data_IF_856020100679
#
_entry.id   IF_856020100679
#
_cell.length_a   1.000
_cell.length_b   1.000
_cell.length_c   1.000
_cell.angle_alpha   90.00
_cell.angle_beta   90.00
_cell.angle_gamma   90.00
#
_symmetry.space_group_name_H-M   'P 1'
#
loop_
_entity.id
_entity.type
_entity.pdbx_description
1 polymer ?
#
# COMPACT_ATOMS: atom_id res chain seq x y z
N UNK A 1 -10.56 -5.88 22.15
CA UNK A 1 -11.37 -5.14 21.42
C UNK A 1 -11.09 -3.83 22.38
N UNK A 2 -12.08 -3.71 23.58
CA UNK A 2 -12.25 -2.07 24.26
C UNK A 2 -11.38 -1.41 24.37
N UNK A 3 -10.83 -2.10 24.16
CA UNK A 3 -8.72 -1.03 24.58
C UNK A 3 -8.61 -0.79 23.03
N UNK A 4 -8.78 -1.55 22.53
CA UNK A 4 -8.36 -0.89 20.46
C UNK A 4 -9.49 -0.28 20.13
N UNK A 5 -10.69 -0.39 20.27
CA UNK A 5 -11.62 0.50 20.35
C UNK A 5 -11.71 2.25 20.46
N UNK A 6 -11.31 2.23 21.90
CA UNK A 6 -11.25 3.39 22.56
C UNK A 6 -9.62 3.91 22.27
N UNK A 7 -8.63 3.70 22.05
CA UNK A 7 -7.70 4.06 21.12
C UNK A 7 -7.71 4.25 19.32
N UNK A 8 -8.69 3.91 18.69
CA UNK A 8 -9.20 4.44 17.52
C UNK A 8 -9.93 5.81 18.16
N UNK A 9 -10.77 5.76 19.02
CA UNK A 9 -11.77 6.89 19.21
C UNK A 9 -11.31 7.95 19.80
N UNK A 10 -10.17 7.80 20.17
CA UNK A 10 -9.12 9.02 21.00
C UNK A 10 -8.15 9.90 19.78
N UNK A 11 -8.48 8.73 18.58
CA UNK A 11 -7.58 9.67 17.46
C UNK A 11 -6.05 9.73 17.64
N UNK A 12 -5.23 8.74 18.49
CA UNK A 12 -3.81 8.87 18.74
C UNK A 12 -3.94 9.62 20.04
N UNK A 13 -4.41 10.60 20.54
CA UNK A 13 -4.60 11.35 21.58
C UNK A 13 -4.85 10.63 22.58
N UNK A 14 -3.74 10.32 23.81
CA UNK A 14 -3.79 9.42 24.74
C UNK A 14 -4.33 10.12 25.72
N UNK A 15 -4.30 11.91 26.05
CA UNK A 15 -4.46 12.89 26.83
C UNK A 15 -6.10 12.75 26.89
N UNK A 16 -6.86 12.66 25.87
CA UNK A 16 -8.26 13.14 25.73
C UNK A 16 -9.00 14.24 25.67
N UNK A 17 -7.70 15.28 25.02
CA UNK A 17 -8.00 16.51 24.61
C UNK A 17 -8.68 16.66 23.21
N UNK A 18 -9.00 15.76 22.70
CA UNK A 18 -9.31 15.80 21.50
C UNK A 18 -8.68 16.42 20.13
N UNK A 19 -7.49 16.00 20.54
CA UNK A 19 -6.23 16.78 19.33
C UNK A 19 -5.89 15.96 18.25
N UNK A 20 -6.44 14.93 18.77
CA UNK A 20 -5.71 14.01 17.53
C UNK A 20 -6.27 13.70 16.35
N UNK A 21 -6.10 12.72 15.44
CA UNK A 21 -5.98 12.28 14.10
C UNK A 21 -7.65 12.07 14.15
N UNK A 22 -7.91 12.04 13.01
CA UNK A 22 -9.10 11.27 12.05
C UNK A 22 -9.38 9.83 12.17
N UNK A 23 -10.48 9.74 12.20
CA UNK A 23 -10.75 8.07 12.74
C UNK A 23 -10.11 7.22 11.59
N UNK A 24 -10.36 7.31 10.52
CA UNK A 24 -9.89 6.98 9.26
C UNK A 24 -8.29 7.11 9.18
N UNK A 25 -7.70 8.27 9.84
CA UNK A 25 -6.34 8.18 10.11
C UNK A 25 -5.72 6.93 11.07
N UNK A 26 -6.85 7.07 11.88
CA UNK A 26 -6.35 5.99 13.17
C UNK A 26 -6.28 4.63 12.66
N UNK A 27 -7.52 4.50 11.72
CA UNK A 27 -7.62 3.00 10.96
C UNK A 27 -6.17 2.49 10.74
N UNK A 28 -5.65 3.47 9.70
CA UNK A 28 -4.79 3.07 8.40
C UNK A 28 -3.63 2.90 9.48
N UNK A 29 -3.13 4.17 10.03
CA UNK A 29 -1.98 3.44 11.17
C UNK A 29 -2.48 2.23 11.72
N UNK A 30 -3.46 1.88 12.79
CA UNK A 30 -3.27 0.72 13.11
C UNK A 30 -3.52 -0.42 12.11
N UNK A 31 -3.73 -0.33 10.84
CA UNK A 31 -3.83 -1.75 10.57
C UNK A 31 -2.09 -1.93 10.32
N UNK A 32 -1.13 -0.32 9.85
CA UNK A 32 0.03 -0.69 9.31
C UNK A 32 0.96 -0.95 10.53
N UNK A 33 1.03 -0.57 11.87
CA UNK A 33 1.08 -0.79 12.75
C UNK A 33 0.94 -2.29 13.13
N UNK A 34 -0.39 -2.78 13.08
CA UNK A 34 -0.70 -4.53 13.58
C UNK A 34 -0.24 -5.19 11.98
N UNK A 35 0.20 -4.56 11.21
CA UNK A 35 1.23 -5.90 9.63
C UNK A 35 2.82 -5.61 10.35
N UNK A 36 3.51 -4.51 10.98
CA UNK A 36 4.37 -4.23 11.46
C UNK A 36 4.61 -5.30 12.48
N UNK A 37 3.65 -5.28 13.40
CA UNK A 37 3.98 -6.07 14.35
C UNK A 37 4.25 -7.60 14.28
N UNK A 38 3.07 -8.17 13.34
CA UNK A 38 2.94 -9.14 13.33
C UNK A 38 4.08 -9.63 12.34
N UNK A 39 4.30 -8.88 11.19
CA UNK A 39 5.37 -9.33 9.54
C UNK A 39 6.73 -8.77 10.30
N UNK A 40 6.79 -7.86 10.64
CA UNK A 40 8.03 -6.87 10.88
C UNK A 40 9.27 -7.72 11.14
N UNK A 41 8.72 -8.88 12.31
CA UNK A 41 9.94 -10.04 12.47
C UNK A 41 9.93 -11.13 11.84
N UNK A 42 8.98 -11.17 10.10
CA UNK A 42 9.19 -12.52 9.20
C UNK A 42 10.77 -12.67 8.39
N UNK A 43 11.80 -12.48 9.14
CA UNK A 43 13.07 -12.51 8.41
C UNK A 43 12.98 -14.04 8.18
N UNK A 44 12.41 -15.14 7.76
CA UNK A 44 12.38 -16.11 7.56
C UNK A 44 11.55 -16.32 6.52
N UNK A 45 11.74 -17.59 5.45
CA UNK A 45 10.45 -18.35 5.01
C UNK A 45 10.13 -19.47 5.78
N UNK A 46 9.52 -19.39 6.62
CA UNK A 46 8.70 -20.25 7.57
C UNK A 46 7.21 -19.97 7.48
N UNK A 47 6.30 -20.95 8.14
CA UNK A 47 5.00 -20.71 8.63
C UNK A 47 5.26 -19.60 10.06
N UNK A 48 3.88 -18.57 10.01
CA UNK A 48 3.86 -17.76 11.12
C UNK A 48 2.96 -18.55 12.25
N UNK A 49 3.85 -18.39 13.51
CA UNK A 49 3.39 -19.07 14.55
C UNK A 49 2.02 -18.76 14.82
N UNK A 50 1.48 -20.05 15.59
CA UNK A 50 -0.08 -19.92 15.45
C UNK A 50 -0.33 -18.66 15.94
N UNK A 51 0.03 -18.22 17.31
CA UNK A 51 -0.17 -16.89 17.96
C UNK A 51 -0.24 -16.12 17.33
N UNK A 52 0.74 -15.56 15.99
CA UNK A 52 0.89 -14.36 15.32
C UNK A 52 -0.49 -14.46 14.32
N UNK A 53 -0.76 -15.66 13.77
CA UNK A 53 -1.58 -15.88 12.91
C UNK A 53 -2.86 -15.46 13.51
N UNK A 54 -3.17 -16.14 14.70
CA UNK A 54 -4.68 -15.65 15.61
C UNK A 54 -4.76 -14.49 15.88
N UNK A 55 -3.50 -13.46 15.94
CA UNK A 55 -3.49 -12.07 16.54
C UNK A 55 -4.11 -11.32 14.99
N UNK A 56 -3.29 -12.15 14.04
CA UNK A 56 -3.70 -11.26 12.39
C UNK A 56 -5.15 -11.34 12.25
N UNK A 57 -5.58 -12.47 12.35
CA UNK A 57 -7.31 -12.70 12.08
C UNK A 57 -8.29 -12.05 12.85
N UNK A 58 -7.85 -12.02 14.21
CA UNK A 58 -8.95 -11.22 14.76
C UNK A 58 -8.58 -10.35 15.08
N UNK A 59 -7.24 -9.40 15.00
CA UNK A 59 -7.15 -7.78 15.00
C UNK A 59 -7.55 -7.23 13.67
N UNK A 60 -7.48 -7.96 12.60
CA UNK A 60 -7.99 -7.24 11.29
C UNK A 60 -9.58 -7.16 11.00
N UNK A 61 -9.69 -8.75 11.78
CA UNK A 61 -11.98 -8.60 11.96
C UNK A 61 -11.86 -7.08 12.40
N UNK A 62 -11.50 -6.97 13.99
CA UNK A 62 -12.04 -5.72 14.30
C UNK A 62 -11.63 -4.41 13.53
N UNK A 63 -10.70 -4.04 13.09
CA UNK A 63 -9.81 -3.00 12.02
C UNK A 63 -11.31 -2.83 10.99
N UNK A 64 -11.45 -4.07 10.37
CA UNK A 64 -12.50 -3.72 8.77
C UNK A 64 -13.56 -3.64 9.43
N UNK A 65 -14.07 -3.94 10.69
CA UNK A 65 -15.65 -4.31 11.09
C UNK A 65 -16.30 -2.87 10.70
N UNK A 66 -15.76 -1.72 10.32
CA UNK A 66 -16.17 -0.81 10.39
C UNK A 66 -16.72 -0.54 8.58
N UNK A 67 -16.36 -1.42 7.70
CA UNK A 67 -16.90 -0.90 6.16
C UNK A 67 -18.25 -2.33 6.22
N UNK A 68 -18.37 -2.75 6.97
CA UNK A 68 -19.95 -3.71 7.36
C UNK A 68 -20.63 -2.19 7.20
N UNK A 69 -20.67 -1.42 8.06
CA UNK A 69 -21.64 -0.15 8.39
C UNK A 69 -21.40 0.88 7.12
N UNK A 70 -20.70 0.96 6.17
CA UNK A 70 -20.09 1.88 5.28
C UNK A 70 -21.52 1.90 4.41
N UNK A 71 -22.46 2.14 3.85
CA UNK A 71 -23.45 1.92 2.80
C UNK A 71 -23.71 2.88 2.01
N UNK A 72 -24.09 2.72 1.01
CA UNK A 72 -25.03 3.39 -0.18
C UNK A 72 -26.88 3.22 0.12
N UNK A 73 -27.23 4.14 0.11
CA UNK A 73 -28.63 4.13 0.05
C UNK A 73 -29.37 3.81 -1.24
N UNK A 74 -29.94 3.15 -1.87
CA UNK A 74 -30.22 2.50 -2.76
C UNK A 74 -32.03 2.16 -3.17
N UNK A 75 -32.32 3.37 -4.02
CA UNK A 75 -34.20 3.37 -3.79
C UNK A 75 -34.28 1.82 -4.82
N UNK A 76 -35.74 0.56 -3.93
CA UNK A 76 -35.88 -0.45 -4.26
C UNK A 76 -37.29 -0.38 -3.69
N UNK A 77 -37.96 -1.61 -4.81
CA UNK A 77 -39.10 -2.39 -4.53
C UNK A 77 -39.48 -3.20 -3.49
N UNK A 78 -40.48 -2.89 -2.41
CA UNK A 78 -40.78 -4.36 -1.68
C UNK A 78 -42.14 -4.32 -1.52
N UNK A 79 -42.27 -6.03 -2.28
CA UNK A 79 -43.38 -6.11 -1.40
C UNK A 79 -43.75 -6.40 -0.10
N UNK A 80 -44.87 -5.98 1.02
CA UNK A 80 -45.26 -6.45 1.36
C UNK A 80 -46.84 -7.64 1.43
N UNK A 81 -46.49 -8.21 2.57
CA UNK A 81 -47.35 -9.46 2.71
C UNK A 81 -48.87 -8.98 2.32
N UNK A 82 -49.65 -7.55 2.30
CA UNK A 82 -50.90 -7.57 2.35
C UNK A 82 -51.19 -7.35 0.69
N UNK A 83 -50.31 -7.63 -0.46
CA UNK A 83 -50.53 -7.22 -1.82
C UNK A 83 -50.55 -5.59 -2.25
N UNK A 84 -48.83 -5.09 -2.28
CA UNK A 84 -49.00 -3.50 -2.82
C UNK A 84 -47.22 -3.83 -3.03
N UNK A 85 -46.50 -2.74 -3.52
CA UNK A 85 -45.37 -3.05 -4.18
C UNK A 85 -45.00 -1.14 -3.54
N UNK A 86 -44.00 -1.12 -2.19
CA UNK A 86 -43.77 -0.12 -1.63
C UNK A 86 -42.25 0.23 -2.47
N UNK A 87 -42.15 2.06 -2.69
CA UNK A 87 -40.88 2.01 -3.20
C UNK A 87 -39.23 2.26 -1.49
N UNK A 88 -39.03 1.74 -1.62
CA UNK A 88 -38.52 1.70 -0.05
C UNK A 88 -36.78 1.94 0.20
N UNK A 89 -35.89 2.44 0.76
CA UNK A 89 -34.67 2.95 0.24
C UNK A 89 -33.92 1.85 1.10
N UNK A 90 -32.89 0.67 0.00
CA UNK A 90 -32.16 -0.07 1.21
C UNK A 90 -30.59 -0.13 1.11
N UNK A 91 -30.07 0.33 2.31
CA UNK A 91 -28.50 0.05 2.18
C UNK A 91 -28.13 -0.89 2.14
N UNK A 92 -27.16 -0.60 1.22
CA UNK A 92 -26.03 -1.55 0.60
C UNK A 92 -24.72 -1.41 0.21
N UNK A 93 -24.00 -2.71 1.13
CA UNK A 93 -22.36 -1.83 1.18
C UNK A 93 -21.63 -0.85 -0.35
N UNK A 94 -20.87 0.26 0.30
CA UNK A 94 -20.56 1.30 -0.38
C UNK A 94 -19.69 0.35 -1.73
N UNK A 95 -19.78 0.13 -3.01
CA UNK A 95 -19.60 -0.51 -4.21
C UNK A 95 -17.84 -0.51 -4.39
N UNK A 96 -17.29 0.25 -3.83
CA UNK A 96 -15.85 0.15 -3.56
C UNK A 96 -15.52 -0.91 -2.61
N UNK A 97 -15.70 -0.85 -1.27
CA UNK A 97 -15.48 -2.04 -0.23
C UNK A 97 -16.12 -3.13 -0.88
N UNK A 98 -17.83 -3.32 -1.44
CA UNK A 98 -18.22 -4.92 -2.11
C UNK A 98 -17.37 -5.24 -2.75
N UNK A 99 -16.31 -4.70 -3.35
CA UNK A 99 -15.70 -5.25 -4.47
C UNK A 99 -13.98 -5.66 -3.79
N UNK A 100 -13.82 -4.34 -3.40
CA UNK A 100 -12.15 -4.25 -3.07
C UNK A 100 -11.35 -5.14 -1.74
N UNK A 101 -12.69 -5.04 -0.99
CA UNK A 101 -12.37 -5.94 0.01
C UNK A 101 -12.42 -7.57 0.14
N UNK A 102 -13.89 -8.30 -0.47
CA UNK A 102 -13.57 -9.25 -0.56
C UNK A 102 -12.12 -10.30 -1.42
N UNK A 103 -11.71 -9.15 -1.75
CA UNK A 103 -10.49 -9.46 -3.18
C UNK A 103 -9.16 -9.25 -2.14
N UNK A 104 -9.05 -8.02 -1.38
CA UNK A 104 -7.92 -7.84 -0.55
C UNK A 104 -7.82 -9.55 0.74
N UNK A 105 -9.11 -9.89 1.00
CA UNK A 105 -9.16 -10.67 1.97
C UNK A 105 -8.69 -12.06 1.28
N UNK A 106 -9.31 -12.17 0.25
CA UNK A 106 -8.21 -13.70 -0.44
C UNK A 106 -6.78 -13.26 -0.80
N UNK A 107 -6.33 -12.01 -1.13
CA UNK A 107 -5.09 -12.36 -1.29
C UNK A 107 -4.52 -12.13 0.05
N UNK A 108 -4.99 -11.94 1.28
CA UNK A 108 -4.41 -12.52 2.43
C UNK A 108 -4.44 -13.59 2.86
N UNK A 109 -5.38 -14.20 2.44
CA UNK A 109 -5.24 -15.58 2.41
C UNK A 109 -4.61 -16.96 2.05
N UNK A 110 -4.06 -16.01 0.61
CA UNK A 110 -3.11 -17.08 -0.09
C UNK A 110 -1.91 -16.54 0.30
N UNK A 111 -1.39 -15.48 0.42
CA UNK A 111 0.34 -15.45 1.47
C UNK A 111 0.35 -15.78 2.69
N UNK A 112 -1.04 -16.58 3.42
CA UNK A 112 -0.72 -16.90 4.61
C UNK A 112 -0.70 -18.19 4.15
N UNK A 113 -0.97 -18.90 3.55
CA UNK A 113 -0.86 -19.95 2.72
C UNK A 113 0.26 -20.66 2.03
N UNK A 114 0.89 -19.27 1.15
CA UNK A 114 2.13 -19.73 0.61
C UNK A 114 3.29 -19.63 1.72
N UNK A 115 3.19 -19.11 2.81
CA UNK A 115 3.85 -18.89 4.25
C UNK A 115 4.02 -19.98 5.19
N UNK A 116 2.43 -20.72 4.74
CA UNK A 116 1.98 -22.19 6.02
C UNK A 116 3.17 -23.16 4.92
N UNK A 117 2.89 -23.07 3.79
CA UNK A 117 3.57 -24.31 2.58
C UNK A 117 5.02 -24.43 3.33
N UNK A 118 5.66 -23.91 3.67
CA UNK A 118 7.53 -23.37 4.11
C UNK A 118 7.67 -24.46 5.15
N UNK A 119 7.07 -25.72 6.01
CA UNK A 119 7.24 -26.31 6.94
C UNK A 119 8.02 -27.28 6.66
N UNK A 120 8.61 -27.86 5.70
CA UNK A 120 9.68 -28.90 5.69
C UNK A 120 10.57 -28.28 4.30
N UNK A 121 11.52 -27.18 4.78
CA UNK A 121 12.40 -26.76 3.17
C UNK A 121 13.87 -27.14 3.59
N UNK A 122 14.25 -27.67 2.15
CA UNK A 122 15.50 -27.99 1.95
C UNK A 122 16.51 -27.25 2.23
N UNK A 123 16.10 -25.65 2.68
CA UNK A 123 16.78 -24.71 2.65
C UNK A 123 16.90 -24.29 4.79
N UNK A 124 17.91 -23.45 5.24
CA UNK A 124 18.04 -23.31 6.17
C UNK A 124 18.52 -22.18 6.56
N UNK A 125 18.40 -21.46 7.36
CA UNK A 125 18.78 -20.03 7.69
C UNK A 125 19.40 -19.85 9.40
N UNK A 126 20.97 -19.60 8.56
CA UNK A 126 21.81 -18.90 9.94
C UNK A 126 21.55 -17.86 10.29
N UNK A 127 21.43 -17.69 12.09
CA UNK A 127 21.47 -16.49 12.78
C UNK A 127 23.06 -16.08 12.52
N UNK A 128 23.09 -14.74 12.36
CA UNK A 128 23.96 -13.65 12.10
C UNK A 128 24.57 -13.46 13.66
N UNK A 129 25.60 -14.38 14.28
CA UNK A 129 25.37 -14.59 15.91
C UNK A 129 26.14 -13.46 16.32
N UNK A 130 25.34 -12.63 17.56
CA UNK A 130 25.82 -11.60 18.48
C UNK A 130 25.41 -12.39 19.70
N UNK A 131 26.28 -13.24 19.84
CA UNK A 131 26.90 -13.90 20.97
C UNK A 131 27.18 -12.79 22.05
N UNK A 132 26.87 -12.35 22.80
CA UNK A 132 26.73 -11.68 23.94
C UNK A 132 27.22 -12.90 25.01
N UNK A 133 28.22 -12.79 24.92
CA UNK A 133 29.18 -13.76 26.22
C UNK A 133 29.01 -13.00 27.52
N UNK A 134 27.79 -13.36 28.37
CA UNK A 134 28.13 -12.95 29.22
C UNK A 134 28.87 -14.15 30.29
N UNK A 135 29.87 -14.50 30.14
CA UNK A 135 30.88 -14.61 31.24
C UNK A 135 32.42 -14.68 30.56
N UNK A 136 33.09 -14.22 31.89
CA UNK A 136 35.02 -13.98 31.82
C UNK A 136 35.24 -15.34 31.71
N UNK A 137 35.84 -15.00 30.66
CA UNK A 137 36.45 -16.51 30.01
C UNK A 137 37.03 -16.49 29.00
N UNK A 138 37.82 -16.50 28.46
CA UNK A 138 38.80 -16.36 26.65
C UNK A 138 39.17 -17.86 26.84
N UNK A 139 38.03 -18.24 26.02
CA UNK A 139 38.49 -19.65 25.33
C UNK A 139 39.14 -19.20 23.74
N UNK A 140 40.19 -19.33 23.28
CA UNK A 140 40.11 -19.01 21.54
C UNK A 140 40.03 -20.05 21.26
N UNK A 141 39.32 -20.53 20.22
CA UNK A 141 39.48 -21.59 19.16
C UNK A 141 38.14 -21.33 18.15
N UNK A 142 38.15 -21.93 17.15
CA UNK A 142 39.25 -22.00 15.97
C UNK A 142 38.73 -21.78 15.00
N UNK A 143 39.35 -20.70 14.02
CA UNK A 143 39.20 -20.53 12.40
C UNK A 143 39.53 -21.47 12.08
N UNK A 144 37.57 -21.99 11.95
CA UNK A 144 37.18 -22.83 10.55
C UNK A 144 37.22 -21.71 9.69
N UNK A 145 38.13 -21.94 8.78
CA UNK A 145 37.88 -21.43 7.07
C UNK A 145 36.76 -22.23 6.96
N UNK A 146 36.01 -21.61 5.96
CA UNK A 146 34.85 -21.26 4.85
C UNK A 146 34.93 -19.62 4.60
N UNK A 147 35.43 -19.64 3.24
CA UNK A 147 35.41 -18.21 3.01
C UNK A 147 34.16 -18.12 2.27
N UNK A 148 32.92 -17.88 2.91
CA UNK A 148 31.63 -17.16 2.63
C UNK A 148 31.43 -15.95 2.94
N UNK A 149 32.38 -14.51 2.61
CA UNK A 149 32.04 -13.20 2.97
C UNK A 149 30.74 -12.94 1.91
N UNK A 150 29.68 -12.48 2.22
CA UNK A 150 28.00 -11.90 1.31
C UNK A 150 28.94 -11.20 0.71
N UNK A 151 28.08 -11.69 -0.81
CA UNK A 151 28.33 -10.47 -1.65
C UNK A 151 27.81 -9.34 -0.93
N UNK A 152 28.15 -8.23 -1.73
CA UNK A 152 27.89 -6.49 -1.17
C UNK A 152 26.62 -6.42 -1.67
N UNK A 153 25.31 -7.33 -1.96
CA UNK A 153 23.77 -7.18 -2.19
C UNK A 153 23.20 -7.33 -0.25
N UNK A 154 24.31 -8.18 0.18
CA UNK A 154 24.02 -8.58 1.84
C UNK A 154 24.18 -7.68 2.68
N UNK A 155 25.06 -6.72 2.58
CA UNK A 155 25.44 -5.35 3.35
C UNK A 155 24.74 -4.51 3.58
N UNK A 156 23.87 -4.28 3.21
CA UNK A 156 22.64 -3.10 3.50
C UNK A 156 21.53 -4.00 4.21
N UNK A 157 21.48 -5.05 4.32
CA UNK A 157 20.46 -5.88 5.40
C UNK A 157 20.75 -6.39 5.80
N UNK A 158 21.94 -6.30 7.09
CA UNK A 158 22.99 -6.87 7.93
C UNK A 158 21.95 -7.40 8.73
N UNK A 159 20.92 -7.02 9.54
CA UNK A 159 19.69 -7.38 10.44
C UNK A 159 19.20 -8.99 9.97
N UNK A 160 19.03 -9.58 8.60
CA UNK A 160 18.31 -10.22 8.23
C UNK A 160 19.61 -11.71 8.32
N UNK A 161 18.58 -12.45 8.44
CA UNK A 161 19.84 -14.13 9.20
C UNK A 161 19.85 -14.57 7.41
N UNK A 162 21.20 -15.12 7.43
CA UNK A 162 21.52 -15.82 6.11
C UNK A 162 20.85 -16.99 5.96
N UNK A 163 20.27 -17.46 4.60
CA UNK A 163 20.16 -18.32 4.05
C UNK A 163 21.19 -19.34 3.47
N UNK A 164 20.91 -20.67 4.01
CA UNK A 164 21.34 -21.78 3.39
C UNK A 164 21.14 -22.75 3.14
N UNK A 165 22.03 -23.28 1.58
CA UNK A 165 21.22 -24.14 1.03
C UNK A 165 22.36 -25.52 1.07
N UNK A 166 22.04 -26.74 0.48
CA UNK A 166 22.92 -28.33 0.49
C UNK A 166 24.06 -27.57 -0.55
N UNK A 167 24.85 -28.29 0.13
CA UNK A 167 26.04 -28.52 -0.95
C UNK A 167 26.01 -28.70 -2.46
N UNK A 168 25.18 -29.75 -2.50
CA UNK A 168 24.84 -30.29 -3.66
C UNK A 168 23.76 -29.04 -4.69
N UNK A 169 23.00 -27.93 -3.95
CA UNK A 169 22.48 -27.24 -4.65
C UNK A 169 20.77 -27.94 -4.15
N UNK A 170 20.17 -26.95 -4.31
CA UNK A 170 18.74 -27.40 -3.87
C UNK A 170 17.87 -28.36 -4.95
N UNK A 171 17.17 -29.31 -4.46
CA UNK A 171 16.42 -30.10 -5.61
C UNK A 171 15.18 -29.53 -6.83
N UNK A 172 15.22 -30.00 -7.75
CA UNK A 172 14.65 -29.12 -8.88
C UNK A 172 13.40 -29.05 -8.67
N UNK A 173 12.50 -30.08 -7.94
CA UNK A 173 11.33 -29.97 -6.98
C UNK A 173 10.84 -28.66 -6.23
N UNK A 174 12.06 -28.26 -5.24
CA UNK A 174 12.64 -27.23 -4.31
C UNK A 174 12.20 -26.28 -5.31
N UNK A 175 13.21 -26.33 -6.09
CA UNK A 175 13.76 -24.76 -7.02
C UNK A 175 12.21 -24.67 -8.38
N UNK A 176 11.66 -25.46 -8.60
CA UNK A 176 10.23 -25.19 -9.15
C UNK A 176 9.04 -24.80 -7.83
N UNK A 177 9.00 -25.51 -7.13
CA UNK A 177 8.02 -24.74 -6.24
C UNK A 177 8.35 -23.49 -5.57
N UNK A 178 9.70 -23.26 -5.31
CA UNK A 178 10.11 -21.86 -5.06
C UNK A 178 9.64 -20.81 -6.02
N UNK A 179 10.06 -21.00 -7.67
CA UNK A 179 9.99 -20.47 -8.35
C UNK A 179 8.25 -19.87 -8.63
N UNK A 180 7.80 -21.26 -8.48
CA UNK A 180 6.16 -20.90 -8.51
C UNK A 180 5.70 -19.91 -7.03
N UNK A 181 5.83 -20.30 -6.18
CA UNK A 181 5.72 -19.10 -5.20
C UNK A 181 5.92 -17.72 -5.32
N UNK A 182 7.18 -17.77 -5.63
CA UNK A 182 7.38 -16.45 -6.11
C UNK A 182 6.64 -15.61 -6.96
N UNK A 183 6.37 -16.72 -8.14
CA UNK A 183 5.38 -15.78 -9.20
C UNK A 183 3.65 -15.68 -9.01
N UNK A 184 3.79 -16.29 -8.25
CA UNK A 184 2.38 -15.90 -7.11
C UNK A 184 2.58 -15.04 -6.25
N UNK A 185 3.30 -15.14 -5.38
CA UNK A 185 3.55 -13.33 -4.60
C UNK A 185 3.79 -12.17 -5.63
N UNK A 186 4.53 -12.40 -6.38
CA UNK A 186 4.46 -11.35 -7.46
C UNK A 186 3.16 -10.83 -8.08
N UNK A 187 2.27 -12.11 -8.50
CA UNK A 187 1.43 -11.72 -8.86
C UNK A 187 -0.41 -11.02 -7.68
N UNK A 188 0.42 -11.04 -6.77
CA UNK A 188 -0.49 -10.83 -5.03
C UNK A 188 0.00 -9.26 -5.40
N UNK A 189 0.85 -9.27 -5.25
CA UNK A 189 1.73 -8.00 -5.02
C UNK A 189 1.20 -6.69 -6.53
N UNK A 190 1.57 -7.36 -7.71
CA UNK A 190 0.41 -6.59 -8.29
C UNK A 190 -1.14 -6.49 -8.37
N UNK A 191 -1.50 -7.07 -7.78
CA UNK A 191 -3.23 -7.12 -7.66
C UNK A 191 -3.32 -6.60 -6.45
N UNK A 192 -2.92 -6.56 -5.27
CA UNK A 192 -2.63 -5.46 -3.89
C UNK A 192 -2.27 -3.82 -4.66
N UNK A 193 -1.70 -3.72 -5.22
CA UNK A 193 -0.89 -2.82 -5.37
C UNK A 193 -1.82 -1.56 -6.64
N UNK A 194 -2.62 -2.72 -7.58
CA UNK A 194 -3.37 -1.88 -8.81
C UNK A 194 -4.80 -2.03 -7.41
N UNK A 195 -5.11 -2.16 -6.58
CA UNK A 195 -6.41 -1.83 -6.17
C UNK A 195 -5.64 -0.57 -5.08
N UNK A 196 -4.94 -0.51 -4.56
CA UNK A 196 -3.69 0.64 -3.60
C UNK A 196 -4.27 1.97 -4.99
N UNK A 197 -4.07 1.62 -6.33
CA UNK A 197 -3.35 2.87 -6.97
C UNK A 197 -5.17 3.31 -7.46
N UNK A 198 -5.91 2.19 -7.60
CA UNK A 198 -7.53 2.66 -7.88
C UNK A 198 -7.63 3.84 -6.47
N UNK A 199 -7.99 3.37 -5.66
CA UNK A 199 -8.32 3.62 -4.59
C UNK A 199 -7.68 5.21 -4.26
N UNK A 200 -6.10 5.20 -4.06
CA UNK A 200 -5.75 6.63 -4.33
C UNK A 200 -5.63 7.37 -5.58
N UNK A 201 -6.66 6.91 -6.34
CA UNK A 201 -6.41 7.70 -7.72
C UNK A 201 -8.26 8.61 -7.38
N UNK A 202 -9.20 7.39 -6.70
CA UNK A 202 -10.52 8.20 -6.32
C UNK A 202 -10.26 8.73 -5.03
N UNK A 203 -9.68 9.49 -4.35
CA UNK A 203 -9.14 9.91 -2.88
C UNK A 203 -9.17 11.36 -3.72
N UNK A 204 -9.96 11.77 -2.57
CA UNK A 204 -9.73 13.91 -2.43
C UNK A 204 -8.94 13.90 -2.25
N UNK A 205 -8.20 14.71 -3.19
CA UNK A 205 -6.84 15.98 -3.21
C UNK A 205 -7.20 16.82 -1.72
N UNK A 206 -6.09 16.83 -0.71
CA UNK A 206 -6.23 17.62 0.02
C UNK A 206 -6.40 19.23 -0.30
N UNK A 207 -6.71 20.29 0.31
CA UNK A 207 -6.78 21.24 -0.47
C UNK A 207 -5.62 22.27 0.20
N UNK A 208 -4.80 22.04 1.11
CA UNK A 208 -3.53 22.29 1.68
C UNK A 208 -2.38 22.34 0.42
N UNK A 209 -2.79 20.78 0.08
CA UNK A 209 -1.66 20.57 -1.50
C UNK A 209 -2.09 21.65 -2.53
N UNK A 210 -2.89 21.37 -2.69
CA UNK A 210 -3.73 21.98 -3.72
C UNK A 210 -3.28 23.92 -3.60
N UNK A 211 -3.09 24.19 -2.55
CA UNK A 211 -2.66 25.33 -2.08
C UNK A 211 -1.18 26.03 -2.07
N UNK A 212 -0.15 24.65 -1.70
CA UNK A 212 1.27 24.39 -1.64
C UNK A 212 1.67 24.22 -3.86
N UNK A 213 0.86 24.07 -4.64
CA UNK A 213 1.57 24.11 -6.02
C UNK A 213 1.51 25.61 -6.22
N UNK A 214 2.41 25.61 -6.93
CA UNK A 214 3.31 26.88 -7.89
C UNK A 214 1.90 27.34 -9.28
N UNK A 215 1.78 28.62 -9.15
CA UNK A 215 0.88 28.99 -10.52
C UNK A 215 0.91 28.58 -11.79
N UNK A 216 1.65 28.14 -12.10
CA UNK A 216 2.43 27.68 -13.24
C UNK A 216 2.99 26.47 -13.60
N UNK A 217 2.23 25.18 -14.48
CA UNK A 217 2.80 24.03 -14.50
C UNK A 217 4.38 23.91 -14.53
N UNK A 218 4.86 25.02 -15.65
CA UNK A 218 6.14 24.81 -16.22
C UNK A 218 6.86 25.64 -15.02
N UNK A 219 6.84 26.07 -13.86
CA UNK A 219 7.59 26.09 -12.43
C UNK A 219 7.75 25.09 -11.52
N UNK A 220 6.51 23.88 -12.04
CA UNK A 220 6.86 22.65 -11.67
C UNK A 220 7.99 21.65 -12.21
N UNK A 221 7.89 21.81 -13.41
CA UNK A 221 8.40 20.96 -14.77
C UNK A 221 9.69 21.52 -15.11
N UNK A 222 10.07 22.81 -14.78
CA UNK A 222 10.89 23.10 -15.59
C UNK A 222 11.19 23.24 -17.37
N UNK A 223 12.12 24.48 -17.66
CA UNK A 223 12.07 25.08 -19.08
C UNK A 223 11.99 23.15 -20.00
N UNK A 224 13.17 22.21 -19.96
CA UNK A 224 13.13 21.43 -20.53
C UNK A 224 11.70 20.42 -20.53
N UNK A 225 11.24 19.66 -19.55
CA UNK A 225 10.57 18.72 -19.27
C UNK A 225 8.99 19.58 -19.71
N UNK A 226 9.27 20.91 -19.36
CA UNK A 226 7.35 21.51 -20.05
C UNK A 226 7.77 21.49 -21.30
N UNK A 227 8.57 22.14 -22.53
CA UNK A 227 8.68 22.61 -23.46
C UNK A 227 8.59 21.28 -24.62
N UNK A 228 9.15 19.93 -23.59
CA UNK A 228 8.73 18.51 -24.67
C UNK A 228 7.56 17.89 -24.09
N UNK A 229 6.58 18.15 -22.85
CA UNK A 229 5.49 18.06 -22.75
C UNK A 229 4.98 18.40 -23.70
N UNK A 230 4.91 19.81 -23.74
CA UNK A 230 4.29 20.79 -24.93
C UNK A 230 4.35 20.86 -26.26
N UNK A 231 5.17 19.89 -26.61
CA UNK A 231 5.52 19.80 -28.06
C UNK A 231 4.51 19.23 -29.00
N UNK A 232 4.55 19.40 -30.23
CA UNK A 232 3.76 18.87 -31.63
C UNK A 232 3.59 17.54 -31.31
N UNK A 233 4.82 16.85 -31.46
CA UNK A 233 4.86 15.56 -31.49
C UNK A 233 5.90 15.04 -29.93
N UNK A 234 4.86 14.06 -29.06
CA UNK A 234 5.12 13.60 -27.64
C UNK A 234 5.21 12.32 -27.92
N UNK A 235 6.67 11.74 -27.29
CA UNK A 235 6.69 10.66 -27.46
C UNK A 235 7.22 10.48 -26.21
N UNK A 236 6.54 9.74 -24.97
CA UNK A 236 6.54 9.11 -23.62
C UNK A 236 7.95 8.41 -23.76
N UNK A 237 8.50 7.01 -24.35
CA UNK A 237 9.39 7.02 -24.25
C UNK A 237 11.00 7.53 -24.22
N UNK A 238 10.88 8.77 -25.52
CA UNK A 238 11.85 9.46 -25.77
C UNK A 238 12.19 10.50 -23.92
N UNK A 239 11.05 10.95 -23.41
CA UNK A 239 11.39 11.56 -22.59
C UNK A 239 12.06 11.04 -21.44
N UNK A 240 11.51 9.69 -21.13
CA UNK A 240 12.09 8.82 -20.14
C UNK A 240 13.71 8.33 -20.16
N UNK A 241 14.09 8.36 -21.58
CA UNK A 241 15.36 7.96 -22.11
C UNK A 241 16.17 9.54 -21.19
N UNK A 242 15.34 10.79 -21.51
CA UNK A 242 16.49 12.09 -21.52
C UNK A 242 16.60 12.00 -19.91
N UNK A 243 15.19 11.42 -18.92
CA UNK A 243 15.71 11.47 -17.67
C UNK A 243 16.19 10.96 -16.78
N UNK A 244 16.75 11.60 -16.11
CA UNK A 244 17.77 10.80 -14.70
C UNK A 244 17.18 10.22 -14.00
N UNK A 245 17.24 8.30 -14.12
CA UNK A 245 16.82 8.04 -12.99
C UNK A 245 17.97 7.18 -12.93
N UNK A 246 18.92 8.00 -12.10
CA UNK A 246 20.15 7.18 -11.38
C UNK A 246 19.67 6.71 -9.83
N UNK A 247 18.68 7.34 -9.56
CA UNK A 247 18.43 7.00 -7.95
C UNK A 247 16.75 7.04 -8.16
N UNK A 248 16.46 6.70 -6.89
CA UNK A 248 14.78 6.53 -6.28
C UNK A 248 14.79 7.68 -6.29
N UNK A 249 15.32 8.75 -5.55
CA UNK A 249 15.11 9.96 -5.35
C UNK A 249 14.90 11.28 -6.28
N UNK A 250 15.30 10.80 -7.16
CA UNK A 250 15.50 11.88 -8.17
C UNK A 250 14.36 11.28 -9.63
N UNK A 251 13.77 10.06 -9.48
CA UNK A 251 12.56 9.16 -9.81
C UNK A 251 11.51 9.38 -9.53
N UNK A 252 11.50 9.69 -8.30
CA UNK A 252 10.44 10.34 -7.34
C UNK A 252 10.16 11.56 -7.50
N UNK A 253 11.42 12.86 -7.03
CA UNK A 253 11.30 13.90 -7.86
C UNK A 253 10.40 14.50 -8.78
N UNK A 254 11.26 13.39 -9.73
CA UNK A 254 10.41 13.89 -11.63
C UNK A 254 9.14 13.46 -11.33
N UNK A 255 8.83 12.32 -10.61
CA UNK A 255 7.32 12.09 -10.39
C UNK A 255 6.06 12.78 -9.58
N UNK A 256 6.89 13.45 -8.65
CA UNK A 256 5.96 14.66 -8.43
C UNK A 256 5.83 15.65 -8.53
N UNK A 257 6.71 16.29 -9.54
CA UNK A 257 6.57 17.32 -10.48
C UNK A 257 5.69 17.22 -11.63
N UNK A 258 5.75 16.07 -12.20
CA UNK A 258 4.75 15.95 -13.38
C UNK A 258 3.15 15.64 -12.60
N UNK A 259 2.94 15.33 -11.59
CA UNK A 259 2.26 14.95 -11.31
C UNK A 259 1.55 16.43 -10.03
N UNK A 260 1.84 17.54 -9.90
CA UNK A 260 2.08 18.84 -9.81
C UNK A 260 1.15 19.72 -10.68
N UNK A 261 1.91 19.10 -11.84
CA UNK A 261 1.30 19.59 -12.86
C UNK A 261 0.21 19.59 -14.09
N UNK A 262 0.12 18.12 -13.65
CA UNK A 262 -0.97 17.81 -14.11
C UNK A 262 -2.59 17.98 -13.23
N UNK A 263 -2.59 18.67 -11.79
CA UNK A 263 -2.85 19.04 -11.36
C UNK A 263 -3.40 20.55 -11.55
N UNK A 264 -2.59 21.56 -11.74
CA UNK A 264 -2.34 22.76 -12.10
C UNK A 264 -3.49 22.71 -13.48
N UNK A 265 -2.63 21.62 -14.19
CA UNK A 265 -3.65 21.94 -15.55
C UNK A 265 -5.02 21.43 -15.73
N UNK A 266 -5.59 20.29 -14.58
CA UNK A 266 -6.73 20.48 -14.59
C UNK A 266 -7.92 21.34 -13.94
N UNK A 267 -7.12 21.96 -12.93
CA UNK A 267 -7.95 23.29 -12.07
C UNK A 267 -8.17 24.39 -13.45
N UNK A 268 -6.88 24.48 -14.49
CA UNK A 268 -7.09 25.67 -14.95
C UNK A 268 -8.46 25.31 -16.06
N UNK A 269 -8.03 24.31 -16.61
CA UNK A 269 -9.57 23.74 -17.55
C UNK A 269 -10.83 23.73 -17.00
N UNK A 270 -10.88 22.98 -15.79
CA UNK A 270 -12.47 23.50 -14.94
C UNK A 270 -12.64 24.94 -14.69
N UNK A 271 -11.67 25.66 -14.32
CA UNK A 271 -12.00 27.30 -14.25
C UNK A 271 -12.28 27.50 -15.67
N UNK A 272 -11.47 27.34 -16.56
CA UNK A 272 -11.68 28.24 -18.40
C UNK A 272 -13.08 27.95 -18.58
N UNK A 273 -13.78 25.94 -18.23
CA UNK A 273 -15.14 25.62 -18.31
C UNK A 273 -15.90 26.30 -17.74
N UNK A 274 -15.83 27.06 -16.40
CA UNK A 274 -16.74 27.62 -15.83
C UNK A 274 -17.15 29.18 -16.02
N UNK A 275 -15.87 29.58 -16.93
CA UNK A 275 -15.94 31.07 -17.28
C UNK A 275 -16.78 30.82 -18.77
N UNK A 276 -16.75 29.85 -19.51
CA UNK A 276 -17.20 29.65 -20.92
C UNK A 276 -18.91 29.99 -20.52
N UNK A 277 -19.21 28.22 -19.31
CA UNK A 277 -20.35 28.70 -19.42
C UNK A 277 -21.09 29.61 -18.87
N UNK A 278 -20.48 30.53 -17.81
CA UNK A 278 -20.95 32.02 -17.59
C UNK A 278 -21.37 32.51 -18.80
N UNK A 279 -19.95 32.68 -19.29
CA UNK A 279 -20.46 33.77 -20.84
C UNK A 279 -22.10 33.17 -21.99
N UNK A 280 -22.32 32.07 -21.60
CA UNK A 280 -23.02 31.30 -22.49
C UNK A 280 -24.78 31.63 -21.62
N UNK A 281 -24.24 31.62 -20.26
CA UNK A 281 -25.70 31.69 -19.44
C UNK A 281 -26.31 33.40 -19.52
N UNK A 282 -24.73 34.58 -19.66
CA UNK A 282 -25.03 36.05 -20.09
C UNK A 282 -25.40 35.93 -21.46
N UNK A 283 -25.10 35.25 -22.13
CA UNK A 283 -25.15 35.52 -23.75
C UNK A 283 -27.07 35.13 -24.00
N UNK A 284 -27.21 33.99 -23.46
CA UNK A 284 -28.60 33.02 -23.05
C UNK A 284 -30.07 33.72 -22.71
N UNK A 285 -29.42 35.12 -21.45
CA UNK A 285 -30.22 36.37 -21.22
C UNK A 285 -30.83 35.63 -20.13
N UNK A 286 -30.61 34.85 -19.05
CA UNK A 286 -31.56 34.19 -17.75
C UNK A 286 -30.80 35.34 -16.71
N UNK A 287 -31.70 35.87 -16.51
CA UNK A 287 -31.92 36.69 -15.08
C UNK A 287 -32.86 36.19 -13.89
N UNK A 288 -32.86 35.46 -13.31
CA UNK A 288 -33.95 35.49 -12.07
C UNK A 288 -33.63 36.42 -11.54
#
# INVERSE_FOLDING_TARGET
>A
MKERFAKLLLGEDMSGGGKGVCTALAISNAITNLSASVFGELWKLEPLSPQRKLMWRREMDWLLCVSDSIVELKPSLQEFPGGGTFEVMVARPRSDLYVNLPALKKLDAMLLSILDSFHDSEFCYADRGVVISDNDGIEAFPSSSTSEWPSIRQEEKWWLPFPKVPPSGLSEDSRKRLQQCRDCTHQILKAAMAINSNVLAEMEIPNAYLKSLPKCGKDCLGEGMYRYLTADQFFPECLLDYLDQSSEYTTLEIANRVEASVHIWKKKILKKAFTTCKGWKVIMGWQS
#
